data_IF_780003449926
#
_entry.id   IF_780003449926
#
_cell.length_a   1.000
_cell.length_b   1.000
_cell.length_c   1.000
_cell.angle_alpha   90.00
_cell.angle_beta   90.00
_cell.angle_gamma   90.00
#
_symmetry.space_group_name_H-M   'P 1'
#
loop_
_entity.id
_entity.type
_entity.pdbx_description
1 polymer ?
#
# COMPACT_ATOMS: atom_id res chain seq x y z
N UNK A 1 -20.36 -29.37 -7.19
CA UNK A 1 -21.92 -29.31 -6.68
C UNK A 1 -22.98 -28.95 -7.66
N UNK A 2 -24.36 -29.38 -7.53
CA UNK A 2 -24.88 -29.50 -8.79
C UNK A 2 -25.43 -28.25 -8.99
N UNK A 3 -25.66 -27.49 -10.11
CA UNK A 3 -26.23 -26.48 -10.29
C UNK A 3 -27.48 -25.77 -10.00
N UNK A 4 -28.04 -26.97 -9.91
CA UNK A 4 -29.67 -26.84 -9.29
C UNK A 4 -29.46 -26.21 -7.68
N UNK A 5 -28.60 -27.27 -7.14
CA UNK A 5 -28.15 -26.75 -6.02
C UNK A 5 -27.92 -25.39 -5.44
N UNK A 6 -27.05 -24.96 -6.68
CA UNK A 6 -26.52 -23.19 -6.35
C UNK A 6 -27.71 -22.31 -6.36
N UNK A 7 -28.27 -22.59 -7.64
CA UNK A 7 -29.20 -21.59 -7.48
C UNK A 7 -30.71 -21.68 -6.43
N UNK A 8 -30.94 -23.01 -5.97
CA UNK A 8 -31.53 -22.82 -5.11
C UNK A 8 -31.24 -22.11 -3.93
N UNK A 9 -29.45 -22.36 -3.45
CA UNK A 9 -29.29 -21.54 -2.24
C UNK A 9 -29.43 -20.28 -2.56
N UNK A 10 -28.90 -19.56 -3.95
CA UNK A 10 -29.11 -18.30 -4.14
C UNK A 10 -30.35 -17.66 -3.95
N UNK A 11 -31.95 -18.29 -4.04
CA UNK A 11 -33.25 -17.82 -4.20
C UNK A 11 -33.53 -18.03 -2.44
N UNK A 12 -32.86 -18.39 -1.96
CA UNK A 12 -33.28 -18.73 -0.31
C UNK A 12 -32.18 -16.71 0.42
N UNK A 13 -31.89 -16.32 -0.58
CA UNK A 13 -31.23 -14.97 -0.14
C UNK A 13 -32.34 -14.20 -0.11
N UNK A 14 -33.68 -14.33 -0.53
CA UNK A 14 -35.06 -13.31 -0.49
C UNK A 14 -35.64 -14.28 0.95
N UNK A 15 -35.38 -15.58 1.12
CA UNK A 15 -36.06 -15.82 2.23
C UNK A 15 -36.23 -14.62 3.52
N UNK A 16 -37.10 -14.31 4.22
CA UNK A 16 -37.06 -13.63 5.17
C UNK A 16 -36.53 -13.62 6.72
N UNK A 17 -36.42 -15.42 7.02
CA UNK A 17 -36.21 -15.64 7.98
C UNK A 17 -34.40 -16.03 8.45
N UNK A 18 -34.18 -15.11 9.20
CA UNK A 18 -32.56 -14.87 9.20
C UNK A 18 -32.01 -16.09 9.90
N UNK A 19 -32.22 -17.27 10.57
CA UNK A 19 -31.85 -18.77 10.35
C UNK A 19 -31.66 -19.13 9.19
N UNK A 20 -32.77 -19.05 8.23
CA UNK A 20 -32.55 -19.71 7.10
C UNK A 20 -31.31 -19.14 5.82
N UNK A 21 -30.94 -17.45 6.17
CA UNK A 21 -30.13 -17.29 5.82
C UNK A 21 -28.60 -16.91 6.36
N UNK A 22 -28.51 -17.16 7.95
CA UNK A 22 -27.38 -17.64 8.32
C UNK A 22 -27.23 -19.03 8.02
N UNK A 23 -27.68 -20.22 8.14
CA UNK A 23 -26.83 -21.34 7.34
C UNK A 23 -27.14 -21.04 5.60
N UNK A 24 -27.44 -20.21 4.98
CA UNK A 24 -27.07 -20.54 3.47
C UNK A 24 -25.87 -19.50 3.73
N UNK A 25 -25.83 -18.83 4.13
CA UNK A 25 -24.67 -18.10 4.24
C UNK A 25 -23.41 -18.89 4.39
N UNK A 26 -23.37 -19.39 5.63
CA UNK A 26 -22.05 -20.40 6.13
C UNK A 26 -21.84 -21.46 4.63
N UNK A 27 -22.94 -22.25 4.21
CA UNK A 27 -22.81 -23.09 3.45
C UNK A 27 -21.98 -22.41 1.69
N UNK A 28 -22.42 -21.10 2.02
CA UNK A 28 -21.89 -19.99 0.62
C UNK A 28 -20.91 -20.15 0.54
N UNK A 29 -20.61 -19.39 1.84
CA UNK A 29 -19.01 -18.64 2.51
C UNK A 29 -17.84 -19.91 2.16
N UNK A 30 -18.49 -20.93 3.28
CA UNK A 30 -17.71 -22.29 2.85
C UNK A 30 -17.25 -22.89 1.65
N UNK A 31 -17.88 -22.34 0.27
CA UNK A 31 -17.59 -22.76 -0.74
C UNK A 31 -17.17 -21.58 -1.75
N UNK A 32 -16.97 -20.56 -1.55
CA UNK A 32 -16.70 -19.29 -1.72
C UNK A 32 -16.16 -19.20 -2.75
N UNK A 33 -14.87 -19.85 -3.29
CA UNK A 33 -14.49 -19.90 -5.04
C UNK A 33 -15.42 -20.36 -5.65
N UNK A 34 -16.36 -21.38 -5.74
CA UNK A 34 -17.69 -21.89 -6.49
C UNK A 34 -18.53 -20.94 -6.79
N UNK A 35 -18.75 -20.32 -5.69
CA UNK A 35 -20.33 -19.40 -5.62
C UNK A 35 -20.07 -17.93 -6.36
N UNK A 36 -18.74 -17.34 -5.66
CA UNK A 36 -18.30 -16.12 -6.12
C UNK A 36 -18.82 -15.87 -7.74
N UNK A 37 -18.88 -16.26 -8.99
CA UNK A 37 -19.10 -15.64 -10.15
C UNK A 37 -20.80 -16.07 -10.01
N UNK A 38 -21.09 -16.89 -9.14
CA UNK A 38 -22.68 -17.10 -9.44
C UNK A 38 -23.51 -15.87 -8.95
N UNK A 39 -22.89 -15.52 -7.60
CA UNK A 39 -23.57 -14.23 -6.57
C UNK A 39 -22.97 -13.35 -7.03
N UNK A 40 -22.04 -13.03 -7.66
CA UNK A 40 -21.78 -11.57 -8.42
C UNK A 40 -22.64 -11.37 -9.83
N UNK A 41 -23.24 -12.73 -10.22
CA UNK A 41 -24.46 -12.69 -11.27
C UNK A 41 -25.65 -12.36 -10.60
N UNK A 42 -26.27 -13.00 -9.99
CA UNK A 42 -27.41 -12.89 -8.98
C UNK A 42 -27.41 -11.80 -8.40
N UNK A 43 -26.69 -11.01 -7.95
CA UNK A 43 -26.82 -9.86 -7.14
C UNK A 43 -27.24 -8.65 -8.66
N UNK A 44 -26.36 -9.16 -9.78
CA UNK A 44 -26.27 -7.72 -10.60
C UNK A 44 -27.56 -7.78 -11.73
N UNK A 45 -28.03 -9.10 -11.19
CA UNK A 45 -29.67 -9.04 -12.36
C UNK A 45 -30.68 -8.93 -10.94
N UNK A 46 -30.54 -9.46 -10.04
CA UNK A 46 -31.66 -8.90 -8.45
C UNK A 46 -31.99 -7.73 -8.22
N UNK A 47 -33.36 -7.91 -8.44
CA UNK A 47 -34.15 -6.76 -7.65
C UNK A 47 -35.04 -6.48 -6.53
N UNK A 48 -35.03 -7.60 -5.60
CA UNK A 48 -35.11 -7.60 -3.93
C UNK A 48 -34.18 -7.46 -3.43
N UNK A 49 -34.32 -5.79 -2.54
CA UNK A 49 -33.72 -5.24 -1.65
C UNK A 49 -32.80 -6.07 -0.62
N UNK A 50 -33.94 -7.40 -0.07
CA UNK A 50 -33.23 -7.74 0.99
C UNK A 50 -32.09 -8.88 0.56
N UNK A 51 -32.13 -9.88 -0.78
CA UNK A 51 -31.03 -10.49 -1.06
C UNK A 51 -30.08 -9.37 -1.73
N UNK A 52 -30.22 -8.17 -2.52
CA UNK A 52 -29.18 -7.58 -2.66
C UNK A 52 -28.46 -7.70 -1.04
N UNK A 53 -28.61 -6.97 -0.51
CA UNK A 53 -27.93 -6.65 0.73
C UNK A 53 -27.34 -7.92 1.50
N UNK A 54 -27.68 -9.06 1.29
CA UNK A 54 -27.65 -10.23 1.98
C UNK A 54 -26.76 -10.91 0.96
N UNK A 55 -26.45 -10.80 -0.40
CA UNK A 55 -25.58 -11.40 -1.13
C UNK A 55 -24.38 -9.80 -1.29
N UNK A 56 -24.22 -9.02 -0.56
CA UNK A 56 -23.54 -8.58 -0.63
C UNK A 56 -22.43 -8.44 0.83
N UNK A 57 -23.19 -8.75 1.69
CA UNK A 57 -23.05 -8.97 2.57
C UNK A 57 -22.37 -10.49 2.58
N UNK A 58 -22.57 -11.43 1.98
CA UNK A 58 -21.61 -12.79 1.48
C UNK A 58 -20.16 -12.47 0.72
N UNK A 59 -20.49 -11.45 -0.36
CA UNK A 59 -19.35 -11.27 -0.92
C UNK A 59 -18.27 -10.50 -0.90
N UNK A 60 -18.88 -9.65 0.29
CA UNK A 60 -17.63 -9.00 1.43
C UNK A 60 -17.66 -9.89 2.14
N UNK A 61 -17.60 -11.44 2.80
CA UNK A 61 -17.05 -12.67 3.62
C UNK A 61 -15.89 -13.00 2.71
N UNK A 62 -16.56 -13.85 1.81
CA UNK A 62 -15.53 -14.18 0.97
C UNK A 62 -14.67 -13.68 0.06
N UNK A 63 -14.77 -12.27 -0.49
CA UNK A 63 -13.60 -11.66 -0.49
C UNK A 63 -12.34 -11.51 0.84
N UNK A 64 -12.94 -10.81 2.27
CA UNK A 64 -12.17 -10.86 3.03
C UNK A 64 -11.46 -12.40 2.93
N UNK A 65 -12.14 -13.29 3.91
CA UNK A 65 -11.55 -14.79 3.90
C UNK A 65 -10.01 -15.14 2.91
N UNK A 66 -10.29 -14.67 2.14
CA UNK A 66 -9.81 -14.74 0.56
C UNK A 66 -8.03 -14.06 0.41
N UNK A 67 -8.87 -12.60 1.09
CA UNK A 67 -7.81 -11.70 1.49
C UNK A 67 -6.62 -11.52 2.77
N UNK A 68 -7.58 -11.94 3.85
CA UNK A 68 -6.85 -12.70 5.13
C UNK A 68 -6.24 -13.54 4.76
N UNK A 69 -6.38 -14.98 4.12
CA UNK A 69 -5.33 -15.71 4.43
C UNK A 69 -4.18 -15.35 3.46
N UNK A 70 -4.30 -14.58 1.88
CA UNK A 70 -3.33 -13.71 1.24
C UNK A 70 -1.94 -12.87 2.48
N UNK A 71 -2.81 -12.25 2.89
CA UNK A 71 -2.00 -11.00 3.87
C UNK A 71 -1.23 -11.88 4.72
N UNK A 72 -2.00 -12.91 5.80
CA UNK A 72 -1.12 -13.88 6.44
C UNK A 72 0.05 -14.62 5.70
N UNK A 73 -0.78 -15.18 4.56
CA UNK A 73 0.69 -15.79 3.79
C UNK A 73 1.98 -14.57 3.22
N UNK A 74 1.30 -13.29 3.20
CA UNK A 74 2.20 -12.26 2.96
C UNK A 74 3.74 -12.45 3.92
N UNK A 75 3.16 -12.41 5.20
CA UNK A 75 4.04 -12.24 6.16
C UNK A 75 4.66 -13.01 7.18
N UNK A 76 4.25 -14.35 6.81
CA UNK A 76 4.94 -15.30 6.86
C UNK A 76 5.82 -16.02 6.02
N UNK A 77 5.95 -14.99 5.09
CA UNK A 77 6.57 -15.64 4.24
C UNK A 77 7.84 -15.36 4.04
N UNK A 78 9.30 -15.86 4.45
CA UNK A 78 10.42 -14.78 4.68
C UNK A 78 10.68 -14.29 2.78
N UNK A 79 10.13 -14.96 1.91
CA UNK A 79 10.86 -14.61 0.51
C UNK A 79 10.13 -13.54 0.00
N UNK A 80 8.91 -13.20 0.79
CA UNK A 80 7.98 -12.20 -0.09
C UNK A 80 8.41 -10.66 -0.36
N UNK A 81 8.58 -10.68 -1.35
CA UNK A 81 9.07 -9.06 -1.39
C UNK A 81 7.49 -7.53 -1.30
N UNK A 82 8.04 -6.73 -1.50
CA UNK A 82 7.69 -5.62 -1.33
C UNK A 82 6.47 -5.17 -1.71
N UNK A 83 6.48 -5.37 -2.79
CA UNK A 83 5.60 -5.18 -4.01
C UNK A 83 4.49 -5.96 -3.98
N UNK A 84 4.69 -6.95 -3.31
CA UNK A 84 3.35 -8.15 -3.37
C UNK A 84 2.39 -7.73 -1.92
N UNK A 85 3.09 -7.52 -0.94
CA UNK A 85 2.06 -6.55 0.20
C UNK A 85 1.42 -5.08 -0.32
N UNK A 86 2.26 -4.44 -1.39
CA UNK A 86 1.37 -3.61 -1.69
C UNK A 86 0.57 -3.48 -2.83
N UNK A 87 0.69 -4.58 -3.64
CA UNK A 87 -0.53 -5.44 -4.59
C UNK A 87 -1.31 -6.01 -4.37
N UNK A 88 -1.29 -6.67 -2.55
CA UNK A 88 -2.36 -6.77 -1.97
C UNK A 88 -3.07 -6.16 -1.07
N UNK A 89 -2.37 -4.75 -0.67
CA UNK A 89 -3.16 -3.81 -0.05
C UNK A 89 -3.92 -3.21 -1.38
N UNK A 90 -3.78 -2.72 -2.74
CA UNK A 90 -4.35 -2.55 -3.63
C UNK A 90 -6.05 -3.13 -4.08
N UNK A 91 -5.49 -4.73 -4.05
CA UNK A 91 -6.48 -5.50 -4.09
C UNK A 91 -7.79 -5.43 -2.83
N UNK A 92 -7.03 -5.02 -1.86
CA UNK A 92 -8.05 -4.62 -0.76
C UNK A 92 -8.78 -3.48 -0.89
N UNK A 93 -8.47 -2.17 -1.34
CA UNK A 93 -8.88 -0.86 -1.79
C UNK A 93 -10.27 -1.09 -3.19
N UNK A 94 -9.60 -2.08 -4.31
CA UNK A 94 -10.37 -2.42 -5.30
C UNK A 94 -10.16 -3.79 -5.54
N UNK A 95 -11.58 -4.26 -5.22
CA UNK A 95 -11.60 -5.35 -5.82
C UNK A 95 -11.61 -6.18 -7.08
N UNK A 96 -12.13 -5.51 -8.00
CA UNK A 96 -12.21 -5.44 -9.31
C UNK A 96 -10.35 -4.78 -9.86
N UNK A 97 -9.75 -4.82 -9.64
CA UNK A 97 -8.07 -4.38 -10.09
C UNK A 97 -7.74 -5.73 -10.80
N UNK A 98 -7.19 -5.63 -11.97
CA UNK A 98 -6.65 -6.47 -12.36
C UNK A 98 -5.34 -6.25 -12.36
N UNK A 99 -4.64 -7.22 -11.03
CA UNK A 99 -3.42 -7.78 -10.75
C UNK A 99 -2.19 -7.89 -11.51
N UNK A 100 -2.68 -8.29 -12.41
CA UNK A 100 -1.86 -8.74 -13.90
C UNK A 100 -1.47 -7.65 -14.69
N UNK A 101 -2.02 -7.00 -15.07
CA UNK A 101 -2.49 -5.75 -15.95
C UNK A 101 -1.09 -4.90 -14.61
N UNK A 102 -1.69 -4.20 -13.55
CA UNK A 102 -0.63 -3.92 -12.67
C UNK A 102 0.90 -4.43 -12.68
N UNK A 103 1.03 -6.05 -12.27
CA UNK A 103 1.93 -6.67 -12.35
C UNK A 103 2.92 -6.24 -13.72
N UNK A 104 2.19 -6.14 -15.03
CA UNK A 104 2.55 -5.68 -15.97
C UNK A 104 3.42 -4.38 -16.19
N UNK A 105 2.26 -3.23 -15.97
CA UNK A 105 2.86 -2.05 -15.38
C UNK A 105 4.12 -1.80 -14.55
N UNK A 106 4.12 -2.62 -13.36
CA UNK A 106 5.43 -1.96 -12.64
C UNK A 106 6.30 -3.11 -13.42
N UNK A 107 7.10 -4.21 -13.62
CA UNK A 107 7.52 -5.33 -14.12
C UNK A 107 8.34 -3.94 -15.76
N UNK A 108 7.38 -3.21 -16.26
CA UNK A 108 7.68 -2.39 -17.69
C UNK A 108 9.04 -1.19 -16.82
N UNK A 109 8.01 -0.59 -15.96
CA UNK A 109 8.67 0.24 -14.98
C UNK A 109 10.51 0.19 -14.67
N UNK A 110 10.14 -1.57 -13.57
CA UNK A 110 11.00 -1.98 -13.48
C UNK A 110 12.46 -2.20 -14.41
N UNK A 111 12.20 -2.53 -15.31
CA UNK A 111 12.83 -2.73 -16.98
C UNK A 111 13.41 -1.66 -17.34
N UNK A 112 12.61 -0.31 -17.05
CA UNK A 112 13.03 1.18 -17.67
C UNK A 112 14.07 1.54 -16.63
N UNK A 113 14.01 1.29 -15.57
CA UNK A 113 15.19 1.53 -14.08
C UNK A 113 16.02 0.98 -14.22
N UNK A 114 15.88 -0.73 -14.52
CA UNK A 114 17.21 -1.48 -14.61
C UNK A 114 18.11 -1.06 -15.67
N UNK A 115 17.69 -0.61 -17.31
CA UNK A 115 18.12 -0.50 -18.18
C UNK A 115 19.25 0.62 -17.98
N UNK A 116 19.09 1.32 -17.21
CA UNK A 116 19.78 2.96 -16.80
C UNK A 116 20.89 2.52 -15.82
N UNK A 117 20.87 1.62 -15.27
CA UNK A 117 21.75 1.06 -14.01
C UNK A 117 23.01 0.43 -14.76
N UNK A 118 23.80 0.70 -13.93
CA UNK A 118 25.78 -0.43 -14.41
C UNK A 118 25.78 -1.02 -13.17
N UNK A 119 26.44 -2.19 -12.72
CA UNK A 119 26.96 -2.56 -11.92
C UNK A 119 28.01 -2.25 -11.37
N UNK A 120 28.61 -0.92 -11.81
CA UNK A 120 30.03 -0.40 -11.33
C UNK A 120 29.64 0.72 -10.70
N UNK A 121 27.81 1.55 -10.43
CA UNK A 121 27.72 2.57 -10.08
C UNK A 121 27.43 2.35 -8.52
N UNK A 122 28.04 3.41 -7.45
CA UNK A 122 27.91 3.35 -6.08
C UNK A 122 26.34 3.61 -6.29
N UNK A 123 25.87 3.11 -4.48
CA UNK A 123 24.29 3.35 -4.17
C UNK A 123 23.99 5.06 -4.29
N UNK A 124 24.67 5.98 -3.93
CA UNK A 124 23.75 7.15 -4.45
C UNK A 124 24.10 7.79 -5.66
N UNK A 125 24.70 6.82 -6.55
CA UNK A 125 24.68 6.89 -8.51
C UNK A 125 23.75 6.60 -8.71
N UNK A 126 23.31 5.34 -8.08
CA UNK A 126 21.97 4.48 -8.14
C UNK A 126 20.87 5.39 -8.07
N UNK A 127 20.65 5.81 -6.61
CA UNK A 127 19.78 6.87 -6.54
C UNK A 127 19.88 7.87 -7.56
N UNK A 128 20.61 8.54 -7.76
CA UNK A 128 20.73 9.85 -8.45
C UNK A 128 19.74 9.03 -10.28
N UNK A 129 20.57 8.36 -10.91
CA UNK A 129 19.89 7.28 -12.08
C UNK A 129 18.50 6.98 -11.64
N UNK A 130 18.14 6.42 -11.01
CA UNK A 130 16.44 6.16 -10.46
C UNK A 130 15.67 7.57 -10.15
N UNK A 131 16.41 8.71 -9.39
CA UNK A 131 15.43 10.00 -9.32
C UNK A 131 15.30 10.54 -10.60
N UNK A 132 16.59 10.96 -11.51
CA UNK A 132 16.74 11.03 -12.96
C UNK A 132 15.62 10.42 -14.06
N UNK A 133 15.69 8.85 -13.64
CA UNK A 133 14.77 8.10 -14.69
C UNK A 133 13.04 8.23 -14.35
N UNK A 134 12.94 8.09 -13.11
CA UNK A 134 11.02 8.52 -12.41
C UNK A 134 11.16 9.94 -12.87
N UNK A 135 11.66 10.98 -12.56
CA UNK A 135 10.87 12.23 -12.97
C UNK A 135 11.50 13.00 -13.84
N UNK A 136 12.56 12.53 -14.59
CA UNK A 136 13.22 13.52 -15.89
C UNK A 136 12.71 12.61 -16.70
N UNK A 137 12.85 11.58 -17.19
CA UNK A 137 13.02 10.65 -17.80
C UNK A 137 11.32 10.35 -18.39
N UNK A 138 10.94 9.69 -17.52
CA UNK A 138 9.26 8.54 -17.43
C UNK A 138 8.59 9.83 -17.21
N UNK A 139 8.60 11.11 -16.15
CA UNK A 139 7.93 12.58 -16.12
C UNK A 139 7.14 12.17 -14.85
N UNK A 140 7.27 11.67 -13.87
CA UNK A 140 6.55 11.37 -12.75
C UNK A 140 6.40 13.02 -12.31
N UNK A 141 4.99 13.10 -12.08
CA UNK A 141 4.45 14.65 -11.15
C UNK A 141 4.05 14.89 -10.38
N UNK A 142 3.94 15.44 -9.32
CA UNK A 142 3.11 15.57 -8.01
C UNK A 142 2.12 16.39 -8.19
N UNK A 143 0.91 15.62 -7.73
CA UNK A 143 -0.53 16.02 -7.99
C UNK A 143 -0.83 17.49 -7.09
N UNK A 144 -1.65 18.12 -7.84
CA UNK A 144 -2.03 19.58 -7.25
C UNK A 144 -3.16 19.52 -6.62
N UNK A 145 -2.80 20.52 -5.47
CA UNK A 145 -4.50 20.45 -4.35
C UNK A 145 -5.44 19.95 -4.85
N UNK A 146 -6.15 20.69 -5.80
CA UNK A 146 -7.30 19.92 -7.10
C UNK A 146 -7.41 18.89 -7.43
N UNK A 147 -6.49 18.08 -7.48
CA UNK A 147 -6.26 17.17 -8.08
C UNK A 147 -6.61 15.67 -7.34
N UNK A 148 -6.70 15.70 -5.87
CA UNK A 148 -6.22 15.15 -4.68
C UNK A 148 -7.80 14.55 -4.40
N UNK A 149 -7.78 13.39 -4.42
CA UNK A 149 -9.24 12.53 -3.97
C UNK A 149 -8.43 11.16 -3.66
N UNK A 150 -9.21 10.31 -2.88
CA UNK A 150 -9.07 9.11 -2.37
C UNK A 150 -8.28 8.02 -3.18
N UNK A 151 -9.10 8.12 -4.40
CA UNK A 151 -8.74 7.35 -5.80
C UNK A 151 -7.22 7.80 -5.79
N UNK A 152 -6.30 8.73 -6.02
CA UNK A 152 -5.41 9.19 -6.02
C UNK A 152 -3.95 8.83 -5.51
N UNK A 153 -4.25 8.68 -3.75
CA UNK A 153 -3.64 7.83 -3.22
C UNK A 153 -3.04 6.32 -3.37
N UNK A 154 -3.68 5.64 -4.28
CA UNK A 154 -3.40 4.59 -4.94
C UNK A 154 -1.78 4.32 -5.70
N UNK A 155 -1.45 3.30 -5.75
CA UNK A 155 -0.13 2.70 -6.31
C UNK A 155 -0.60 2.65 -7.73
N UNK A 156 -1.56 2.47 -8.22
CA UNK A 156 -2.29 1.66 -9.36
C UNK A 156 -2.68 3.22 -10.10
N UNK A 157 -2.99 4.05 -9.45
CA UNK A 157 -3.04 5.32 -10.07
C UNK A 157 -1.68 5.90 -10.16
N UNK A 158 -0.80 6.15 -9.43
CA UNK A 158 0.64 6.82 -9.62
C UNK A 158 1.45 6.33 -10.16
N UNK A 159 1.26 4.56 -10.84
CA UNK A 159 2.13 3.98 -11.87
C UNK A 159 1.45 3.95 -13.31
N UNK A 160 0.26 4.22 -13.44
CA UNK A 160 -0.26 4.30 -14.77
C UNK A 160 -0.52 5.51 -14.95
N UNK A 161 -0.75 6.63 -14.33
CA UNK A 161 -0.60 8.05 -14.77
C UNK A 161 0.44 8.89 -14.22
N UNK A 162 1.36 8.61 -13.82
CA UNK A 162 2.21 8.81 -13.97
C UNK A 162 2.47 10.19 -12.41
N UNK A 163 1.40 10.63 -11.93
CA UNK A 163 0.97 11.19 -11.18
C UNK A 163 0.86 11.03 -9.81
N UNK A 164 1.40 11.63 -8.96
CA UNK A 164 1.55 10.94 -7.39
C UNK A 164 1.30 11.97 -6.40
N UNK A 165 0.86 11.17 -5.21
CA UNK A 165 0.78 11.88 -3.32
C UNK A 165 1.68 11.69 -2.70
N UNK A 166 2.72 12.44 -1.94
CA UNK A 166 4.27 11.52 -0.91
C UNK A 166 4.12 10.49 -0.02
N UNK A 167 2.51 10.04 -0.17
CA UNK A 167 2.92 8.67 0.51
C UNK A 167 2.69 8.00 -0.56
N UNK A 168 1.97 7.48 -1.76
CA UNK A 168 2.19 6.63 -2.89
C UNK A 168 3.64 6.71 -3.57
N UNK A 169 4.10 8.22 -4.15
CA UNK A 169 5.55 8.00 -4.24
C UNK A 169 6.61 7.65 -3.59
N UNK A 170 6.71 7.22 -1.98
CA UNK A 170 7.50 6.98 -1.43
C UNK A 170 7.33 5.21 -1.40
N UNK A 171 6.16 4.56 -1.22
CA UNK A 171 5.86 3.09 -1.44
C UNK A 171 6.39 3.01 -2.87
N UNK A 172 5.75 3.53 -4.22
CA UNK A 172 7.17 3.30 -5.31
C UNK A 172 8.24 3.10 -5.31
N UNK A 173 9.21 4.52 -4.29
CA UNK A 173 10.25 4.32 -4.80
C UNK A 173 11.27 3.18 -4.09
N UNK A 174 10.80 2.64 -2.65
CA UNK A 174 11.04 1.98 -1.82
C UNK A 174 10.66 0.77 -2.69
N UNK A 175 9.45 0.35 -3.45
CA UNK A 175 9.61 -1.09 -4.30
C UNK A 175 10.68 -1.23 -5.64
N UNK A 176 11.27 0.11 -5.86
CA UNK A 176 12.17 0.22 -6.90
C UNK A 176 13.66 0.01 -6.14
N UNK A 177 13.84 0.83 -4.87
CA UNK A 177 14.51 0.82 -4.74
C UNK A 177 15.42 -0.48 -4.26
N UNK A 178 14.21 -1.08 -3.54
CA UNK A 178 14.32 -2.82 -3.15
C UNK A 178 14.84 -3.93 -4.31
N UNK A 179 14.38 -3.60 -5.62
CA UNK A 179 14.57 -4.67 -6.37
C UNK A 179 15.79 -4.37 -7.40
N UNK A 180 16.60 -3.09 -7.30
CA UNK A 180 17.86 -2.60 -7.65
C UNK A 180 18.83 -2.48 -6.16
N UNK A 181 18.42 -3.62 -5.07
CA UNK A 181 19.60 -3.82 -4.10
C UNK A 181 20.49 -2.47 -3.64
N UNK A 182 19.43 -1.06 -3.50
CA UNK A 182 19.84 -0.23 -2.84
C UNK A 182 18.99 -0.07 -1.01
N UNK A 183 19.85 0.07 -0.34
CA UNK A 183 19.33 0.09 1.47
C UNK A 183 18.81 1.21 1.90
N UNK A 184 17.44 1.59 0.87
CA UNK A 184 16.90 2.73 1.27
C UNK A 184 15.91 2.53 2.22
N UNK A 185 15.42 3.02 3.11
CA UNK A 185 14.15 2.91 4.46
C UNK A 185 13.54 3.67 4.61
N UNK A 186 12.32 3.71 4.74
CA UNK A 186 11.45 4.61 5.43
C UNK A 186 11.74 5.30 6.97
N UNK A 187 11.24 6.19 7.00
CA UNK A 187 11.46 6.57 8.29
C UNK A 187 10.40 7.20 9.21
N UNK A 188 10.50 6.76 10.67
CA UNK A 188 9.42 7.17 11.30
C UNK A 188 9.44 8.63 11.95
N UNK A 189 9.19 9.40 10.65
CA UNK A 189 8.64 11.05 10.82
C UNK A 189 7.63 11.35 10.13
N UNK A 190 6.46 11.52 11.00
CA UNK A 190 4.94 10.96 10.42
C UNK A 190 5.23 12.40 9.22
N UNK A 191 4.46 12.44 8.81
CA UNK A 191 3.41 13.47 7.95
C UNK A 191 4.54 13.62 6.31
N UNK A 192 6.09 13.08 6.39
CA UNK A 192 7.04 13.61 5.63
C UNK A 192 6.95 12.31 4.38
N UNK A 193 6.69 11.67 4.86
CA UNK A 193 6.94 10.16 3.68
C UNK A 193 8.57 10.09 3.22
N UNK A 194 9.46 10.78 4.03
CA UNK A 194 10.70 10.91 3.58
C UNK A 194 11.56 9.42 3.57
N UNK A 195 12.12 9.20 3.10
CA UNK A 195 12.72 7.85 3.31
C UNK A 195 14.41 8.00 3.65
N UNK A 196 15.26 7.27 4.11
CA UNK A 196 16.75 7.17 4.05
C UNK A 196 17.35 6.20 3.66
N UNK A 197 18.62 6.48 3.16
CA UNK A 197 20.03 5.27 3.21
C UNK A 197 20.52 5.31 3.68
N UNK A 198 20.61 3.54 4.66
CA UNK A 198 21.53 3.11 5.15
C UNK A 198 22.74 2.25 4.84
N UNK A 199 23.87 2.88 5.67
CA UNK A 199 25.11 2.09 5.25
C UNK A 199 25.87 1.67 6.50
N UNK A 200 26.28 0.51 7.36
CA UNK A 200 26.65 0.57 8.43
C UNK A 200 28.33 1.00 8.35
N UNK A 201 28.99 -0.06 7.48
CA UNK A 201 30.11 0.62 7.33
C UNK A 201 30.42 1.81 7.15
N UNK A 202 29.76 2.15 5.78
CA UNK A 202 30.03 3.77 5.69
C UNK A 202 30.08 4.91 7.03
N UNK A 203 28.93 4.79 7.42
CA UNK A 203 28.30 5.56 8.92
C UNK A 203 29.52 5.66 9.64
N UNK A 204 30.23 4.22 9.97
CA UNK A 204 31.16 4.01 11.43
C UNK A 204 32.48 4.64 10.42
N UNK A 205 32.86 4.85 9.73
CA UNK A 205 33.99 5.69 9.34
C UNK A 205 33.96 7.09 9.43
N UNK A 206 32.46 7.35 8.64
CA UNK A 206 32.21 8.95 8.63
C UNK A 206 31.69 9.44 9.71
N UNK A 207 31.11 8.69 11.10
CA UNK A 207 30.23 9.31 12.10
C UNK A 207 31.07 8.54 13.25
N UNK A 208 31.56 9.57 13.96
CA UNK A 208 32.29 8.93 15.07
C UNK A 208 31.41 8.29 16.23
N UNK A 209 30.12 8.99 16.31
CA UNK A 209 28.65 8.36 17.56
C UNK A 209 28.13 7.28 17.03
N UNK A 210 27.62 6.40 17.49
CA UNK A 210 26.71 5.21 17.29
C UNK A 210 25.53 6.08 17.10
N UNK A 211 24.99 6.16 16.02
CA UNK A 211 23.72 6.77 15.34
C UNK A 211 23.09 6.30 14.07
N UNK A 212 22.18 5.48 14.89
CA UNK A 212 21.27 4.55 13.19
C UNK A 212 21.48 4.31 12.13
N UNK A 213 22.89 4.10 11.62
CA UNK A 213 23.50 3.96 10.42
C UNK A 213 23.02 4.84 9.19
N UNK A 214 22.33 5.76 9.32
CA UNK A 214 21.21 6.68 8.51
C UNK A 214 22.80 7.71 7.71
N UNK A 215 23.10 7.03 6.87
CA UNK A 215 23.99 8.79 6.01
C UNK A 215 23.46 9.84 5.24
N UNK A 216 21.83 9.58 4.56
CA UNK A 216 21.53 10.57 4.49
C UNK A 216 20.06 10.53 4.25
N UNK A 217 19.22 11.60 3.96
CA UNK A 217 17.50 11.63 3.46
C UNK A 217 17.51 11.65 2.30
N UNK A 218 15.75 10.62 2.31
CA UNK A 218 15.59 11.14 0.56
C UNK A 218 14.27 11.38 0.58
N UNK A 219 13.56 12.26 0.05
CA UNK A 219 12.53 12.81 -0.33
C UNK A 219 12.33 12.73 -1.48
N UNK A 220 11.34 11.17 -2.31
CA UNK A 220 10.38 10.98 -3.01
C UNK A 220 9.63 12.21 -3.94
N UNK A 221 8.75 12.75 -2.58
CA UNK A 221 8.27 13.67 -3.65
C UNK A 221 8.33 15.17 -3.67
N UNK A 222 9.88 15.17 -3.49
CA UNK A 222 10.56 16.33 -4.07
C UNK A 222 11.61 15.70 -5.31
N UNK A 223 11.15 15.03 -6.36
CA UNK A 223 11.87 14.64 -7.07
C UNK A 223 13.17 13.73 -6.53
N UNK A 224 13.21 13.17 -5.22
CA UNK A 224 13.83 12.30 -5.24
C UNK A 224 15.17 13.80 -4.23
N UNK A 225 14.71 14.48 -3.95
CA UNK A 225 15.66 15.46 -3.30
C UNK A 225 16.91 14.24 -2.60
N UNK A 226 18.24 14.84 -2.21
CA UNK A 226 18.93 14.18 -1.01
C UNK A 226 19.46 14.91 -0.35
N UNK A 227 19.59 15.11 1.43
CA UNK A 227 19.74 16.01 1.61
C UNK A 227 20.60 15.09 3.07
N UNK A 228 21.31 16.20 3.38
CA UNK A 228 22.45 15.53 4.53
C UNK A 228 21.41 15.81 5.83
N UNK A 229 22.20 14.62 7.26
CA UNK A 229 21.60 14.52 8.10
C UNK A 229 21.34 16.27 8.83
N UNK A 230 22.38 17.08 8.91
CA UNK A 230 22.27 18.75 8.93
C UNK A 230 21.25 19.41 8.01
N UNK A 231 21.04 19.12 6.99
CA UNK A 231 20.16 20.21 6.20
C UNK A 231 18.71 19.48 6.96
N UNK A 232 18.63 18.76 7.16
CA UNK A 232 17.50 17.87 7.45
C UNK A 232 17.31 18.37 9.41
N UNK A 233 18.29 18.50 9.81
CA UNK A 233 17.87 18.77 11.25
C UNK A 233 17.46 20.23 11.07
N UNK A 234 18.07 21.23 10.29
CA UNK A 234 17.50 23.03 9.74
C UNK A 234 15.96 22.81 9.45
N UNK A 235 15.95 21.49 8.38
CA UNK A 235 14.60 21.53 8.04
C UNK A 235 13.89 20.89 9.23
N UNK A 236 13.69 20.07 10.13
CA UNK A 236 12.83 19.72 10.82
C UNK A 236 12.62 20.87 12.14
N UNK A 237 13.82 21.93 12.32
CA UNK A 237 13.73 22.67 13.30
C UNK A 237 12.83 23.87 12.61
N UNK A 238 12.83 24.11 11.54
CA UNK A 238 12.00 25.23 10.72
C UNK A 238 10.77 24.57 10.76
N UNK A 239 10.34 23.10 10.80
CA UNK A 239 8.96 22.68 10.90
C UNK A 239 8.43 23.00 12.39
N UNK A 240 9.79 22.71 13.31
CA UNK A 240 8.93 22.55 15.02
C UNK A 240 8.54 24.35 15.34
N UNK A 241 9.12 25.16 14.24
CA UNK A 241 9.13 26.83 15.03
C UNK A 241 7.59 27.56 14.05
N UNK A 242 7.26 27.04 12.97
CA UNK A 242 6.23 27.01 12.03
C UNK A 242 4.89 26.42 12.48
N UNK A 243 4.95 24.69 12.64
CA UNK A 243 3.78 24.35 13.19
C UNK A 243 3.71 24.19 15.04
N UNK A 244 2.39 24.65 15.41
CA UNK A 244 2.36 24.43 16.64
C UNK A 244 2.18 23.21 16.77
N UNK A 245 3.30 22.05 16.35
CA UNK A 245 3.67 20.46 16.64
C UNK A 245 4.26 20.23 17.34
N UNK A 246 4.38 20.10 18.33
CA UNK A 246 5.18 19.48 19.71
C UNK A 246 5.87 18.36 19.05
N UNK A 247 6.84 18.40 18.29
CA UNK A 247 7.36 17.36 17.76
C UNK A 247 9.06 17.85 18.53
N UNK A 248 8.89 16.47 19.93
CA UNK A 248 10.11 16.96 20.72
C UNK A 248 11.27 15.78 20.43
N UNK A 249 11.47 15.51 18.87
CA UNK A 249 12.35 14.03 17.86
C UNK A 249 13.12 15.24 17.67
N UNK A 250 14.51 14.71 17.85
CA UNK A 250 16.07 15.38 17.02
C UNK A 250 16.25 14.59 16.16
N UNK A 251 16.61 14.84 15.00
CA UNK A 251 17.52 14.34 13.78
C UNK A 251 18.19 12.68 14.23
N UNK A 252 18.55 12.79 15.25
CA UNK A 252 19.20 12.01 15.65
C UNK A 252 18.61 10.51 16.53
N UNK A 253 17.09 11.43 16.77
CA UNK A 253 15.84 9.87 16.80
C UNK A 253 15.48 9.70 15.97
N UNK A 254 15.28 10.05 14.69
CA UNK A 254 14.94 9.57 13.45
C UNK A 254 15.97 8.13 13.44
N UNK A 255 14.90 7.06 13.08
CA UNK A 255 15.05 5.57 12.95
C UNK A 255 14.26 5.45 11.37
N UNK A 256 15.38 3.98 10.73
CA UNK A 256 14.80 3.77 10.01
C UNK A 256 13.37 2.69 10.24
N UNK A 257 12.60 2.64 9.58
CA UNK A 257 11.13 1.75 9.76
C UNK A 257 11.64 0.57 8.69
N UNK A 258 10.89 -0.13 8.84
CA UNK A 258 10.36 -1.60 8.60
C UNK A 258 9.73 -1.09 7.02
N UNK A 259 9.84 -1.80 5.77
CA UNK A 259 8.74 -1.66 4.87
C UNK A 259 7.36 -1.92 5.22
N UNK A 260 6.92 -2.91 5.87
CA UNK A 260 5.60 -3.39 6.90
C UNK A 260 4.79 -1.94 7.56
N UNK A 261 6.37 -1.28 8.24
CA UNK A 261 5.26 -0.18 9.00
C UNK A 261 4.96 0.96 7.68
N UNK A 262 6.01 1.04 6.74
CA UNK A 262 5.58 1.60 5.87
C UNK A 262 4.10 1.60 5.28
N UNK A 263 4.04 -0.07 4.92
CA UNK A 263 2.70 -0.20 4.12
C UNK A 263 1.71 -0.03 5.18
N UNK A 264 1.57 -0.14 6.41
CA UNK A 264 0.51 0.21 7.02
C UNK A 264 -0.07 1.61 7.41
N UNK A 265 1.46 2.28 7.82
CA UNK A 265 1.04 3.85 7.16
C UNK A 265 0.48 4.15 6.02
N UNK A 266 0.44 3.24 5.02
CA UNK A 266 0.14 3.66 3.58
C UNK A 266 -1.26 3.57 3.63
N UNK A 267 -1.60 2.26 4.58
CA UNK A 267 -3.45 1.89 4.34
C UNK A 267 -3.78 2.55 5.31
N UNK A 268 -3.57 2.93 6.58
CA UNK A 268 -4.13 3.72 7.21
C UNK A 268 -4.53 5.36 6.48
N UNK A 269 -3.59 5.25 5.85
CA UNK A 269 -3.86 7.26 4.89
C UNK A 269 -5.28 6.79 4.06
N UNK A 270 -4.70 6.00 3.31
CA UNK A 270 -5.81 5.60 2.72
C UNK A 270 -7.58 5.55 2.82
N UNK A 271 -7.71 4.81 4.16
CA UNK A 271 -8.44 4.40 4.61
C UNK A 271 -8.91 5.84 5.68
N UNK A 272 -8.14 6.16 6.19
CA UNK A 272 -8.33 7.72 6.70
C UNK A 272 -8.68 9.05 5.42
N UNK A 273 -8.34 8.66 4.38
CA UNK A 273 -9.24 9.61 3.07
C UNK A 273 -10.63 8.77 2.36
N UNK A 274 -11.06 7.82 2.66
CA UNK A 274 -12.30 6.93 2.11
C UNK A 274 -13.14 7.91 3.77
N UNK A 275 -12.47 7.69 4.69
CA UNK A 275 -13.66 8.42 5.84
C UNK A 275 -13.96 9.79 5.63
N UNK A 276 -12.83 10.55 5.23
CA UNK A 276 -13.31 11.80 4.90
C UNK A 276 -14.06 12.01 3.83
N UNK A 277 -13.79 11.10 3.02
CA UNK A 277 -14.45 11.30 1.85
C UNK A 277 -16.16 10.68 2.32
N UNK A 278 -16.93 10.05 3.33
CA UNK A 278 -17.83 9.87 4.10
C UNK A 278 -18.29 8.37 3.29
N UNK A 279 -17.54 7.90 2.62
CA UNK A 279 -17.53 6.68 1.94
C UNK A 279 -17.27 5.50 2.91
N UNK A 280 -18.40 4.89 3.25
CA UNK A 280 -18.71 3.78 4.33
C UNK A 280 -19.14 2.50 3.55
N UNK A 281 -18.21 1.15 2.95
CA UNK A 281 -17.75 0.39 2.19
C UNK A 281 -17.46 -0.96 3.16
N UNK A 282 -16.58 -1.81 2.05
CA UNK A 282 -16.32 -2.91 2.99
C UNK A 282 -14.53 -2.78 3.46
N UNK A 283 -14.23 -1.96 2.49
CA UNK A 283 -12.62 -1.09 2.67
C UNK A 283 -12.92 -0.73 4.65
N UNK A 284 -13.85 0.57 5.08
CA UNK A 284 -13.86 0.86 6.16
C UNK A 284 -14.61 -0.13 7.06
N UNK A 285 -15.58 -0.95 6.57
CA UNK A 285 -16.02 -1.85 7.67
C UNK A 285 -15.19 -3.42 8.33
N UNK A 286 -14.18 -3.48 7.09
CA UNK A 286 -12.67 -4.28 7.34
C UNK A 286 -11.47 -3.99 7.83
N UNK A 287 -11.53 -2.26 7.83
CA UNK A 287 -10.37 -1.80 8.53
C UNK A 287 -9.09 -1.95 9.39
N UNK A 288 -9.98 -2.52 10.79
CA UNK A 288 -9.50 -2.99 11.77
C UNK A 288 -9.27 -4.18 11.97
N UNK A 289 -9.19 -5.48 11.00
CA UNK A 289 -9.15 -6.59 10.88
C UNK A 289 -7.75 -6.41 10.13
N UNK A 290 -7.89 -5.78 9.36
CA UNK A 290 -5.97 -5.21 8.53
C UNK A 290 -5.23 -4.81 9.32
N UNK A 291 -5.97 -3.85 10.46
CA UNK A 291 -4.88 -2.71 10.98
C UNK A 291 -4.31 -4.54 12.31
N UNK A 292 -4.88 -5.12 12.72
CA UNK A 292 -5.29 -6.08 13.78
C UNK A 292 -4.27 -7.31 13.33
N UNK A 293 -3.80 -7.55 12.10
CA UNK A 293 -3.49 -8.67 11.66
C UNK A 293 -1.88 -7.63 10.91
N UNK A 294 -2.17 -6.40 10.58
CA UNK A 294 -0.46 -6.07 10.65
C UNK A 294 0.09 -5.81 12.08
N UNK A 295 -0.69 -5.57 13.34
CA UNK A 295 0.09 -5.69 14.60
C UNK A 295 0.67 -6.71 15.12
N UNK A 296 -0.32 -7.97 14.86
CA UNK A 296 0.19 -9.30 14.82
C UNK A 296 1.60 -9.90 14.41
N UNK A 297 1.96 -9.36 13.51
CA UNK A 297 3.13 -9.77 12.49
C UNK A 297 4.51 -8.47 12.49
N UNK A 298 4.27 -7.61 12.63
CA UNK A 298 5.08 -6.56 13.30
C UNK A 298 5.93 -6.32 14.13
#
# INVERSE_FOLDING_TARGET
MDKNKIISLLKLLEDPDEKVFSIVKDEIVGHGELFKAYLENYHALSTNSLALERSEDILDEIFWESFETKLIEYFTNPEAKFYEGVFLIEKFFNRDIDTKELQTDYSILKTSIWIEMSNQLTNIEKINVLNTTLFDKLGYTKLTVKEIKSSTLSITYCISNKKFLPPNIAVLYCMLADEIQIPVFPINLPELFALCYRNADIHSEVFKNKSNDIIFFLFPSEKGAIISKDLANRHLERLKSKSQIKIDTTIDDIEATSYDNLLLNYFNIRIKSLKISNTDNFCTKYAKKVEDIFHEYL
#
